data_IF_181908519362
#
_entry.id   IF_181908519362
#
_cell.length_a   1.000
_cell.length_b   1.000
_cell.length_c   1.000
_cell.angle_alpha   90.00
_cell.angle_beta   90.00
_cell.angle_gamma   90.00
#
_symmetry.space_group_name_H-M   'P 1'
#
loop_
_entity.id
_entity.type
_entity.pdbx_description
1 polymer ?
#
# COMPACT_ATOMS: atom_id res chain seq x y z
N UNK A 1 -54.97 26.45 -21.08
CA UNK A 1 -54.18 26.18 -19.12
C UNK A 1 -53.10 25.52 -19.53
N UNK A 2 -51.81 26.08 -19.72
CA UNK A 2 -50.77 26.47 -19.52
C UNK A 2 -50.40 25.16 -18.23
N UNK A 3 -49.91 24.23 -18.41
CA UNK A 3 -49.27 23.53 -17.35
C UNK A 3 -48.17 24.65 -16.86
N UNK A 4 -47.99 25.32 -15.68
CA UNK A 4 -46.72 26.05 -15.48
C UNK A 4 -45.61 25.33 -14.61
N UNK A 5 -44.71 24.87 -15.33
CA UNK A 5 -43.86 23.47 -14.21
C UNK A 5 -43.35 24.44 -13.16
N UNK A 6 -43.63 25.18 -12.22
CA UNK A 6 -43.62 26.25 -11.20
C UNK A 6 -42.57 25.96 -10.50
N UNK A 7 -42.56 24.40 -9.82
CA UNK A 7 -41.47 23.84 -8.88
C UNK A 7 -40.23 23.73 -10.04
N UNK A 8 -40.50 23.52 -10.88
CA UNK A 8 -38.80 23.33 -11.53
C UNK A 8 -37.85 24.19 -12.10
N UNK A 9 -38.85 25.55 -12.11
CA UNK A 9 -38.24 27.25 -12.07
C UNK A 9 -37.11 27.53 -11.11
N UNK A 10 -37.11 27.06 -9.94
CA UNK A 10 -36.07 27.43 -8.98
C UNK A 10 -35.11 26.28 -8.77
N UNK A 11 -35.50 25.27 -8.99
CA UNK A 11 -34.54 23.91 -9.16
C UNK A 11 -33.79 24.26 -10.65
N UNK A 12 -34.52 24.82 -11.64
CA UNK A 12 -33.33 25.34 -12.84
C UNK A 12 -32.24 26.13 -12.35
N UNK A 13 -32.89 27.61 -11.32
CA UNK A 13 -31.81 28.58 -11.33
C UNK A 13 -30.60 28.17 -10.03
N UNK A 14 -31.49 26.64 -9.81
CA UNK A 14 -30.39 26.45 -8.17
C UNK A 14 -29.51 24.98 -9.08
N UNK A 15 -29.35 24.87 -10.30
CA UNK A 15 -28.93 23.96 -11.26
C UNK A 15 -28.83 22.58 -10.64
N UNK A 16 -30.24 22.23 -10.11
CA UNK A 16 -30.25 20.71 -9.36
C UNK A 16 -31.47 19.91 -10.73
N UNK A 17 -31.83 20.64 -11.80
CA UNK A 17 -32.52 19.77 -12.21
C UNK A 17 -31.08 18.69 -12.86
N UNK A 18 -31.73 17.31 -13.82
CA UNK A 18 -31.29 16.42 -14.51
C UNK A 18 -30.60 17.39 -16.00
N UNK A 19 -30.40 17.08 -17.07
CA UNK A 19 -29.84 17.14 -18.31
C UNK A 19 -31.11 17.36 -18.97
N UNK A 20 -32.12 16.26 -18.62
CA UNK A 20 -33.52 15.81 -19.79
C UNK A 20 -34.70 17.16 -19.30
N UNK A 21 -34.53 17.17 -17.80
CA UNK A 21 -35.42 18.25 -17.37
C UNK A 21 -35.01 19.58 -17.44
N UNK A 22 -33.77 19.53 -17.38
CA UNK A 22 -33.29 21.20 -18.04
C UNK A 22 -33.42 21.30 -19.67
N UNK A 23 -33.20 20.61 -19.90
CA UNK A 23 -33.43 20.76 -22.12
C UNK A 23 -35.34 21.02 -21.83
N UNK A 24 -35.97 20.82 -21.40
CA UNK A 24 -37.93 20.71 -21.18
C UNK A 24 -37.86 21.91 -20.36
N UNK A 25 -37.39 22.61 -19.40
CA UNK A 25 -37.49 23.60 -19.27
C UNK A 25 -37.19 24.84 -19.74
N UNK A 26 -36.04 25.10 -20.79
CA UNK A 26 -35.25 25.57 -21.37
C UNK A 26 -36.81 25.90 -22.95
N UNK A 27 -36.88 24.71 -23.46
CA UNK A 27 -38.02 24.82 -24.64
C UNK A 27 -39.24 25.45 -23.59
N UNK A 28 -39.93 25.49 -22.58
CA UNK A 28 -40.36 26.26 -22.22
C UNK A 28 -40.17 27.64 -21.81
N UNK A 29 -39.02 27.83 -21.87
CA UNK A 29 -38.76 29.49 -21.31
C UNK A 29 -39.04 30.01 -23.22
N UNK A 30 -38.69 29.25 -23.99
CA UNK A 30 -38.53 30.50 -25.02
C UNK A 30 -39.59 30.32 -25.59
N UNK A 31 -40.85 29.79 -24.93
CA UNK A 31 -42.15 29.81 -25.71
C UNK A 31 -43.50 30.41 -24.40
N UNK A 32 -42.67 31.04 -23.08
CA UNK A 32 -43.61 31.05 -22.28
C UNK A 32 -42.50 32.59 -21.22
N UNK A 33 -42.97 33.46 -21.60
CA UNK A 33 -42.96 35.05 -21.09
C UNK A 33 -42.76 34.91 -19.92
N UNK A 34 -43.95 34.35 -19.03
CA UNK A 34 -44.57 34.97 -17.91
C UNK A 34 -43.56 33.82 -17.26
N UNK A 35 -43.13 32.43 -17.31
CA UNK A 35 -42.16 32.00 -16.75
C UNK A 35 -40.47 32.26 -16.87
N UNK A 36 -40.53 33.07 -17.63
CA UNK A 36 -39.01 33.67 -18.47
C UNK A 36 -38.57 34.79 -17.35
N UNK A 37 -39.95 36.05 -17.03
CA UNK A 37 -40.11 36.44 -16.28
C UNK A 37 -39.80 36.26 -15.02
N UNK A 38 -40.59 34.92 -14.45
CA UNK A 38 -39.92 34.23 -13.29
C UNK A 38 -38.93 34.17 -12.84
N UNK A 39 -37.94 33.33 -13.77
CA UNK A 39 -36.48 32.97 -13.68
C UNK A 39 -35.70 34.39 -13.83
N UNK A 40 -36.09 35.27 -14.50
CA UNK A 40 -35.24 36.17 -14.38
C UNK A 40 -35.55 37.18 -12.95
N UNK A 41 -36.62 37.63 -12.27
CA UNK A 41 -36.86 37.50 -11.19
C UNK A 41 -36.21 36.68 -10.01
N UNK A 42 -36.35 35.72 -10.10
CA UNK A 42 -35.24 34.56 -9.23
C UNK A 42 -33.67 34.71 -9.30
N UNK A 43 -33.18 34.95 -10.71
CA UNK A 43 -31.91 35.19 -10.67
C UNK A 43 -31.50 36.48 -9.94
N UNK A 44 -32.40 37.93 -10.46
CA UNK A 44 -31.72 39.09 -9.56
C UNK A 44 -32.11 39.17 -8.48
N UNK A 45 -32.80 38.02 -7.69
CA UNK A 45 -32.97 38.39 -5.88
C UNK A 45 -31.49 37.45 -5.93
N UNK A 46 -31.43 36.32 -6.62
CA UNK A 46 -29.88 35.98 -6.49
C UNK A 46 -29.03 36.51 -6.62
N UNK A 47 -28.66 37.38 -6.87
CA UNK A 47 -27.78 38.53 -7.44
C UNK A 47 -27.47 39.44 -6.31
N UNK A 48 -28.78 39.95 -6.23
CA UNK A 48 -28.59 41.17 -4.98
C UNK A 48 -28.42 40.16 -3.75
N UNK A 49 -29.04 38.94 -3.08
CA UNK A 49 -28.62 38.18 -2.10
C UNK A 49 -26.45 37.71 -1.92
N UNK A 50 -26.56 37.39 -3.39
CA UNK A 50 -25.23 37.29 -3.31
C UNK A 50 -23.68 38.56 -3.15
N UNK A 51 -24.29 39.62 -3.12
CA UNK A 51 -23.89 41.18 -3.43
C UNK A 51 -23.96 41.79 -2.06
N UNK A 52 -24.99 41.12 -0.90
CA UNK A 52 -24.63 41.27 0.42
C UNK A 52 -23.68 40.44 0.81
N UNK A 53 -23.91 39.70 0.87
CA UNK A 53 -22.96 38.20 1.15
C UNK A 53 -21.45 38.53 0.82
N UNK A 54 -20.96 38.94 0.02
CA UNK A 54 -20.14 39.37 -0.16
C UNK A 54 -19.34 40.43 0.79
N UNK A 55 -20.33 41.31 1.49
CA UNK A 55 -19.62 41.99 2.28
C UNK A 55 -19.49 41.94 3.68
N UNK A 56 -20.06 40.32 3.81
CA UNK A 56 -19.85 39.32 5.27
C UNK A 56 -18.06 38.94 4.95
N UNK A 57 -17.41 39.31 6.09
CA UNK A 57 -16.10 38.19 5.91
C UNK A 57 -16.05 37.13 7.10
N UNK A 58 -15.31 35.99 6.68
CA UNK A 58 -15.31 35.01 7.21
C UNK A 58 -14.93 35.17 8.51
N UNK A 59 -15.02 34.57 9.62
CA UNK A 59 -14.41 34.43 11.03
C UNK A 59 -12.92 34.29 10.81
N UNK A 60 -11.78 34.54 11.25
CA UNK A 60 -10.23 34.11 11.23
C UNK A 60 -10.30 33.04 11.57
N UNK A 61 -10.40 32.40 12.47
CA UNK A 61 -11.00 31.40 12.90
C UNK A 61 -11.76 29.88 11.99
N UNK A 62 -12.55 30.06 11.19
CA UNK A 62 -13.26 29.40 10.36
C UNK A 62 -12.79 28.18 10.03
N UNK A 63 -11.48 28.56 9.11
CA UNK A 63 -10.79 27.56 9.09
C UNK A 63 -9.88 26.35 9.71
N UNK A 64 -9.79 26.75 10.94
CA UNK A 64 -9.05 26.11 11.56
C UNK A 64 -10.03 25.39 12.80
N UNK A 65 -11.17 25.59 12.96
CA UNK A 65 -12.28 25.08 13.64
C UNK A 65 -13.30 23.83 12.68
N UNK A 66 -12.78 24.66 11.69
CA UNK A 66 -13.24 23.24 10.63
C UNK A 66 -11.88 22.34 9.90
N UNK A 67 -11.05 22.44 10.40
CA UNK A 67 -10.22 21.67 10.09
C UNK A 67 -9.65 21.00 11.69
N UNK A 68 -10.18 21.31 12.56
CA UNK A 68 -10.30 20.48 14.04
C UNK A 68 -11.67 19.57 13.92
N UNK A 69 -12.80 19.98 13.27
CA UNK A 69 -13.80 18.84 13.48
C UNK A 69 -13.46 17.69 12.21
N UNK A 70 -13.08 17.99 10.98
CA UNK A 70 -12.53 17.12 10.12
C UNK A 70 -11.23 15.95 10.88
N UNK A 71 -10.51 16.51 11.18
CA UNK A 71 -9.30 16.18 12.16
C UNK A 71 -10.05 14.82 13.06
N UNK A 72 -10.90 15.41 13.92
CA UNK A 72 -11.54 14.07 14.67
C UNK A 72 -12.78 13.57 14.25
N UNK A 73 -12.99 13.51 13.23
CA UNK A 73 -14.11 12.58 11.97
C UNK A 73 -13.18 11.89 11.38
N UNK A 74 -12.03 11.79 10.95
CA UNK A 74 -10.98 11.08 10.22
C UNK A 74 -9.91 10.65 11.01
N UNK A 75 -10.43 10.89 12.87
CA UNK A 75 -9.33 10.39 13.65
C UNK A 75 -10.50 9.12 14.26
N UNK A 76 -12.14 9.15 13.86
CA UNK A 76 -13.40 8.48 14.53
C UNK A 76 -12.67 6.53 14.09
N UNK A 77 -11.91 6.42 13.29
CA UNK A 77 -11.05 5.05 13.37
C UNK A 77 -10.55 5.04 14.65
N UNK A 78 -11.47 4.51 15.45
CA UNK A 78 -10.75 4.30 17.41
C UNK A 78 -10.28 3.18 17.62
N UNK A 79 -9.18 3.43 16.62
CA UNK A 79 -8.27 2.30 17.35
C UNK A 79 -8.04 3.28 18.41
N UNK A 80 -8.44 2.92 19.57
CA UNK A 80 -7.83 3.48 20.79
C UNK A 80 -6.30 3.57 20.90
N UNK A 81 -5.70 4.89 21.47
CA UNK A 81 -4.38 5.03 21.34
C UNK A 81 -4.16 3.68 22.69
N UNK A 82 -4.82 3.50 23.46
CA UNK A 82 -4.76 2.49 24.60
C UNK A 82 -4.46 0.94 24.40
N UNK A 83 -4.94 0.77 23.17
CA UNK A 83 -5.20 -0.45 22.45
C UNK A 83 -4.32 -0.82 21.60
N UNK A 84 -3.23 0.33 20.95
CA UNK A 84 -1.94 -0.35 20.59
C UNK A 84 -0.60 -0.45 21.40
N UNK A 85 -0.76 -0.41 22.86
CA UNK A 85 0.10 -0.95 23.46
C UNK A 85 -0.44 -2.63 24.00
N UNK A 86 -0.94 -2.80 24.05
CA UNK A 86 -1.99 -4.20 24.18
C UNK A 86 -1.76 -5.26 23.26
N UNK A 87 -2.23 -5.02 21.92
CA UNK A 87 -1.73 -5.67 20.93
C UNK A 87 -0.12 -6.04 20.81
N UNK A 88 0.66 -5.40 21.21
CA UNK A 88 2.42 -5.93 21.07
C UNK A 88 2.37 -6.69 22.38
N UNK A 89 1.94 -6.63 23.50
CA UNK A 89 2.00 -7.65 24.49
C UNK A 89 1.50 -8.33 24.82
N UNK A 90 0.16 -8.76 23.99
CA UNK A 90 -0.20 -10.06 23.53
C UNK A 90 0.49 -10.72 22.45
N UNK A 91 1.26 -10.42 21.51
CA UNK A 91 1.81 -10.73 20.30
C UNK A 91 3.43 -11.79 21.45
N UNK A 92 4.12 -10.35 21.89
CA UNK A 92 4.75 -10.86 22.81
C UNK A 92 4.28 -12.60 23.84
N UNK A 93 3.86 -11.95 24.38
CA UNK A 93 3.53 -13.40 24.92
C UNK A 93 2.92 -14.30 24.11
N UNK A 94 2.49 -14.10 23.41
CA UNK A 94 2.27 -15.71 21.86
C UNK A 94 3.65 -16.26 21.56
N UNK A 95 4.67 -15.51 21.78
CA UNK A 95 5.87 -15.75 20.85
C UNK A 95 6.23 -16.34 22.14
N UNK A 96 6.50 -15.79 23.39
CA UNK A 96 7.27 -16.85 24.09
C UNK A 96 6.36 -18.11 24.45
N UNK A 97 5.00 -18.26 24.75
CA UNK A 97 4.44 -19.36 24.78
C UNK A 97 4.54 -20.55 23.61
N UNK A 98 5.04 -19.98 22.10
CA UNK A 98 5.38 -20.86 21.30
C UNK A 98 6.61 -21.53 21.48
N UNK A 99 7.49 -20.18 21.47
CA UNK A 99 9.06 -20.89 22.14
C UNK A 99 9.17 -21.65 23.20
N UNK A 100 8.42 -21.82 24.30
CA UNK A 100 8.69 -22.52 25.55
C UNK A 100 7.89 -23.76 24.68
N UNK A 101 6.57 -23.98 23.90
CA UNK A 101 6.19 -25.19 23.51
C UNK A 101 7.34 -25.87 22.93
N UNK A 102 7.73 -25.30 21.75
CA UNK A 102 8.18 -25.49 20.34
C UNK A 102 9.95 -25.26 20.49
N UNK A 103 10.39 -24.34 21.28
CA UNK A 103 11.77 -24.58 21.48
C UNK A 103 12.45 -25.47 22.08
N UNK A 104 12.12 -26.44 22.73
CA UNK A 104 12.61 -27.84 23.39
C UNK A 104 13.12 -28.36 22.57
N UNK A 105 12.18 -28.44 21.11
CA UNK A 105 12.16 -29.17 19.67
C UNK A 105 12.94 -28.21 19.10
N UNK A 106 13.27 -27.29 18.56
CA UNK A 106 14.37 -26.99 18.19
C UNK A 106 15.66 -26.54 18.89
N UNK A 107 15.88 -26.93 19.67
CA UNK A 107 17.29 -26.55 20.56
C UNK A 107 17.84 -28.14 20.38
N UNK A 108 16.95 -28.95 20.70
CA UNK A 108 17.53 -30.84 20.47
C UNK A 108 17.35 -31.15 18.63
N UNK A 109 16.94 -30.21 17.81
CA UNK A 109 16.74 -30.43 16.27
C UNK A 109 18.21 -30.16 16.17
N UNK A 110 18.71 -28.65 16.85
CA UNK A 110 20.25 -28.36 16.05
C UNK A 110 21.08 -28.66 17.38
N UNK A 111 20.97 -29.52 18.23
CA UNK A 111 21.82 -30.48 18.22
C UNK A 111 22.22 -31.14 17.90
N UNK A 112 21.16 -31.67 17.16
CA UNK A 112 21.61 -33.23 16.84
C UNK A 112 22.24 -32.94 15.45
N UNK A 113 22.11 -31.70 14.56
CA UNK A 113 22.43 -31.51 13.34
C UNK A 113 23.85 -31.35 13.91
N UNK A 114 24.43 -30.66 14.86
CA UNK A 114 25.43 -30.17 14.96
C UNK A 114 26.59 -31.75 15.59
N UNK A 115 26.23 -32.21 16.61
CA UNK A 115 26.42 -33.49 16.49
C UNK A 115 26.77 -34.44 15.45
N UNK A 116 25.78 -34.63 14.73
CA UNK A 116 26.11 -35.84 12.39
C UNK A 116 27.14 -34.45 12.54
N UNK A 117 27.56 -33.48 12.58
CA UNK A 117 28.50 -32.87 11.35
C UNK A 117 29.50 -33.00 12.11
N UNK A 118 29.56 -33.00 13.74
CA UNK A 118 30.38 -33.60 14.45
C UNK A 118 31.60 -34.46 14.09
N UNK A 119 30.26 -35.81 14.31
CA UNK A 119 30.59 -37.16 13.83
C UNK A 119 30.90 -37.28 12.71
N UNK A 120 30.68 -37.01 11.48
CA UNK A 120 31.27 -36.77 10.40
C UNK A 120 32.29 -36.07 9.82
N UNK A 121 32.36 -35.21 10.40
CA UNK A 121 34.12 -34.53 10.35
C UNK A 121 35.08 -36.02 11.22
N UNK A 122 34.41 -36.26 12.81
CA UNK A 122 35.46 -37.12 13.11
C UNK A 122 35.85 -38.00 12.50
N UNK A 123 34.94 -39.02 11.61
CA UNK A 123 34.84 -40.12 10.87
C UNK A 123 35.48 -40.09 9.88
N UNK A 124 35.62 -39.00 9.01
CA UNK A 124 36.09 -38.20 7.49
C UNK A 124 37.46 -37.79 7.94
N UNK A 125 37.94 -37.67 9.44
CA UNK A 125 39.17 -37.05 9.38
C UNK A 125 39.99 -38.60 10.08
N UNK A 126 39.17 -39.49 10.52
CA UNK A 126 40.05 -41.32 10.73
C UNK A 126 40.02 -41.47 9.44
N UNK A 127 39.25 -41.78 8.52
CA UNK A 127 39.30 -42.50 7.44
C UNK A 127 40.50 -41.63 6.64
N UNK A 128 40.80 -40.29 6.66
CA UNK A 128 42.00 -39.85 6.09
C UNK A 128 43.42 -40.36 6.67
N UNK A 129 43.12 -40.22 7.76
CA UNK A 129 44.32 -41.09 8.44
C UNK A 129 44.53 -42.41 8.19
N UNK A 130 43.63 -43.27 8.17
CA UNK A 130 43.92 -44.59 8.23
C UNK A 130 43.79 -44.82 6.46
N UNK A 131 43.52 -44.22 5.43
CA UNK A 131 43.97 -45.32 4.01
C UNK A 131 44.59 -44.07 3.52
N UNK A 132 45.95 -43.75 3.57
CA UNK A 132 46.91 -42.30 3.16
C UNK A 132 46.79 -42.54 1.37
N UNK A 133 47.06 -44.12 1.06
CA UNK A 133 47.25 -44.52 -0.16
C UNK A 133 46.05 -44.13 -0.69
N UNK A 134 44.84 -43.81 -0.81
CA UNK A 134 43.70 -43.60 -1.33
C UNK A 134 43.63 -42.29 -1.94
N UNK A 135 44.42 -41.14 -0.61
CA UNK A 135 44.04 -39.26 -1.33
C UNK A 135 44.87 -39.56 -2.35
N UNK A 136 46.19 -39.85 -2.17
CA UNK A 136 47.31 -39.52 -2.93
C UNK A 136 47.23 -39.91 -4.07
N UNK A 137 46.28 -40.44 -4.97
CA UNK A 137 45.77 -40.54 -6.33
C UNK A 137 44.72 -39.49 -6.76
N UNK A 138 44.03 -39.51 -5.63
CA UNK A 138 42.92 -38.78 -5.81
C UNK A 138 42.99 -36.85 -5.74
N UNK A 139 44.10 -36.56 -5.02
CA UNK A 139 44.87 -35.61 -5.14
C UNK A 139 46.00 -34.82 -6.09
N UNK A 140 46.09 -36.12 -7.04
CA UNK A 140 47.19 -36.27 -7.80
C UNK A 140 46.34 -35.67 -9.28
N UNK A 141 45.08 -36.78 -9.24
CA UNK A 141 44.09 -36.55 -10.34
C UNK A 141 43.29 -34.95 -10.30
N UNK A 142 43.03 -34.93 -9.04
CA UNK A 142 42.97 -33.43 -9.08
C UNK A 142 43.82 -31.94 -9.66
N UNK A 143 44.64 -32.00 -9.06
CA UNK A 143 45.95 -31.67 -9.30
C UNK A 143 46.07 -31.12 -10.56
N UNK A 144 46.14 -32.88 -11.61
CA UNK A 144 46.19 -32.51 -12.90
C UNK A 144 45.15 -31.97 -13.80
N UNK A 145 43.68 -32.14 -13.53
CA UNK A 145 42.73 -31.52 -14.25
C UNK A 145 42.64 -30.13 -13.78
N UNK A 146 43.26 -29.74 -12.88
CA UNK A 146 43.18 -28.31 -12.62
C UNK A 146 44.35 -27.75 -13.22
N UNK A 147 45.38 -28.18 -13.81
CA UNK A 147 46.56 -28.10 -14.58
C UNK A 147 46.44 -28.12 -15.92
N UNK A 148 45.15 -29.28 -16.21
CA UNK A 148 44.50 -29.34 -17.73
C UNK A 148 43.72 -27.90 -18.09
N UNK A 149 43.02 -28.22 -16.76
CA UNK A 149 41.50 -26.63 -17.42
C UNK A 149 42.63 -25.40 -17.52
N UNK A 150 43.49 -25.24 -16.66
CA UNK A 150 44.19 -24.12 -16.77
C UNK A 150 45.21 -23.61 -17.96
N UNK A 151 45.88 -24.97 -18.20
CA UNK A 151 45.96 -24.79 -20.05
C UNK A 151 45.38 -24.77 -21.15
N UNK A 152 43.98 -25.70 -20.82
CA UNK A 152 43.44 -25.31 -22.01
C UNK A 152 42.91 -23.98 -21.89
N UNK A 153 42.54 -23.19 -20.88
CA UNK A 153 41.63 -21.67 -21.19
C UNK A 153 43.01 -20.87 -21.65
N UNK A 154 43.92 -21.09 -20.89
CA UNK A 154 45.50 -20.17 -21.44
C UNK A 154 45.50 -20.31 -23.09
N UNK A 155 45.41 -21.22 -23.59
CA UNK A 155 45.34 -22.36 -24.76
C UNK A 155 44.07 -21.17 -25.80
N UNK A 156 43.23 -21.29 -25.41
CA UNK A 156 42.15 -20.38 -26.08
C UNK A 156 42.13 -18.93 -26.08
N UNK A 157 42.85 -18.95 -24.77
CA UNK A 157 42.84 -17.13 -24.65
C UNK A 157 44.10 -16.40 -25.73
N UNK A 158 44.84 -17.70 -26.12
CA UNK A 158 46.02 -16.91 -26.70
C UNK A 158 45.85 -16.95 -28.44
N UNK A 159 44.56 -18.06 -28.69
CA UNK A 159 44.41 -18.95 -30.37
C UNK A 159 43.11 -17.54 -30.39
N UNK A 160 42.48 -16.53 -29.49
CA UNK A 160 41.54 -15.40 -29.95
C UNK A 160 41.71 -14.80 -29.91
N UNK A 161 43.31 -14.08 -29.59
CA UNK A 161 43.94 -13.22 -29.49
C UNK A 161 44.98 -12.66 -30.61
N UNK A 162 45.10 -13.61 -31.87
CA UNK A 162 44.94 -13.58 -33.05
C UNK A 162 44.13 -13.54 -34.14
#
# INVERSE_FOLDING_TARGET
>A
MSDHPTEWLSAYVDQELDAAEREQVERHLEQCESCLATVTDLIEMQAQIAHFYRQVEAPEDLEQTIMKVLDTESTSSTITRAGSAVIPLFGVAALIVLFSIYGSILVKLFSFVLQLVITAAYVMSHVIASVPALWIPVMGLAVGLTLISGLSLRRILRSSAQ
#
